data_IF_357402454649
#
_entry.id   IF_357402454649
#
_cell.length_a   1.000
_cell.length_b   1.000
_cell.length_c   1.000
_cell.angle_alpha   90.00
_cell.angle_beta   90.00
_cell.angle_gamma   90.00
#
_symmetry.space_group_name_H-M   'P 1'
#
loop_
_entity.id
_entity.type
_entity.pdbx_description
1 polymer ?
#
# COMPACT_ATOMS: atom_id res chain seq x y z
N UNK A 1 -5.52 -21.59 -45.96
CA UNK A 1 -4.34 -21.34 -45.18
C UNK A 1 -4.38 -21.48 -44.07
N UNK A 2 -5.29 -21.34 -43.02
CA UNK A 2 -5.67 -21.35 -41.59
C UNK A 2 -5.37 -22.29 -40.46
N UNK A 3 -4.53 -23.29 -41.11
CA UNK A 3 -4.65 -24.64 -40.38
C UNK A 3 -2.73 -24.68 -39.50
N UNK A 4 -2.07 -24.14 -40.09
CA UNK A 4 -0.65 -24.29 -40.11
C UNK A 4 -0.09 -23.21 -39.12
N UNK A 5 -1.14 -22.39 -38.28
CA UNK A 5 -1.14 -21.36 -37.13
C UNK A 5 -1.39 -21.46 -36.05
N UNK A 6 -2.28 -22.84 -35.86
CA UNK A 6 -2.90 -23.27 -34.49
C UNK A 6 -1.72 -23.92 -34.05
N UNK A 7 -0.84 -24.55 -34.82
CA UNK A 7 -0.55 -25.86 -34.45
C UNK A 7 1.44 -24.86 -33.42
N UNK A 8 1.65 -23.94 -33.72
CA UNK A 8 2.75 -23.30 -33.47
C UNK A 8 2.21 -22.63 -32.15
N UNK A 9 1.11 -22.44 -32.18
CA UNK A 9 0.66 -21.67 -30.68
C UNK A 9 0.37 -22.54 -29.46
N UNK A 10 0.29 -23.78 -29.65
CA UNK A 10 -0.24 -25.00 -28.34
C UNK A 10 0.42 -25.62 -28.13
N UNK A 11 1.87 -25.62 -28.37
CA UNK A 11 3.01 -26.48 -28.26
C UNK A 11 3.69 -25.40 -27.09
N UNK A 12 3.83 -23.73 -27.52
CA UNK A 12 4.21 -22.92 -26.68
C UNK A 12 3.55 -22.89 -25.34
N UNK A 13 2.14 -23.07 -24.92
CA UNK A 13 1.23 -23.18 -24.05
C UNK A 13 1.40 -24.01 -23.29
N UNK A 14 0.89 -25.34 -23.90
CA UNK A 14 1.43 -26.94 -22.91
C UNK A 14 2.59 -26.87 -22.70
N UNK A 15 3.67 -25.99 -22.87
CA UNK A 15 5.25 -26.44 -21.94
C UNK A 15 5.30 -25.34 -20.88
N UNK A 16 4.42 -24.59 -21.05
CA UNK A 16 4.30 -23.21 -19.72
C UNK A 16 3.04 -24.08 -19.21
N UNK A 17 2.44 -24.28 -19.12
CA UNK A 17 1.32 -25.49 -17.98
C UNK A 17 2.37 -26.54 -17.36
N UNK A 18 3.25 -27.41 -18.18
CA UNK A 18 3.61 -28.14 -17.11
C UNK A 18 4.90 -27.70 -16.34
N UNK A 19 5.34 -26.89 -16.97
CA UNK A 19 6.79 -25.99 -15.90
C UNK A 19 6.07 -25.12 -14.60
N UNK A 20 4.72 -24.73 -14.95
CA UNK A 20 3.45 -24.23 -14.02
C UNK A 20 3.59 -25.28 -12.97
N UNK A 21 2.91 -26.67 -13.16
CA UNK A 21 2.45 -27.34 -12.38
C UNK A 21 3.84 -27.92 -11.53
N UNK A 22 4.98 -27.86 -12.48
CA UNK A 22 6.46 -28.34 -11.82
C UNK A 22 6.76 -27.73 -10.59
N UNK A 23 6.35 -26.29 -10.83
CA UNK A 23 7.03 -24.81 -10.02
C UNK A 23 6.00 -24.90 -8.68
N UNK A 24 5.03 -25.29 -8.86
CA UNK A 24 4.18 -25.33 -7.71
C UNK A 24 3.69 -26.45 -6.64
N UNK A 25 4.49 -27.44 -7.51
CA UNK A 25 4.50 -28.63 -6.95
C UNK A 25 5.89 -28.09 -6.00
N UNK A 26 7.18 -27.98 -6.57
CA UNK A 26 8.04 -28.01 -5.84
C UNK A 26 8.20 -26.61 -4.73
N UNK A 27 7.48 -25.58 -5.18
CA UNK A 27 7.23 -24.74 -3.80
C UNK A 27 6.04 -25.37 -2.64
N UNK A 28 5.42 -26.18 -2.88
CA UNK A 28 4.76 -27.02 -1.96
C UNK A 28 5.68 -28.03 -1.46
N UNK A 29 6.59 -28.49 -2.17
CA UNK A 29 7.61 -29.34 -1.11
C UNK A 29 8.75 -28.67 -0.55
N UNK A 30 9.03 -27.39 -1.12
CA UNK A 30 10.00 -26.66 -0.66
C UNK A 30 9.22 -26.11 0.97
N UNK A 31 8.03 -25.61 0.70
CA UNK A 31 6.96 -25.18 1.78
C UNK A 31 7.13 -25.86 3.02
N UNK A 32 7.31 -27.35 2.63
CA UNK A 32 6.82 -28.08 3.58
C UNK A 32 8.19 -29.05 3.95
N UNK A 33 9.44 -28.75 3.27
CA UNK A 33 10.71 -28.94 3.97
C UNK A 33 10.93 -28.00 4.74
N UNK A 34 10.95 -26.84 3.86
CA UNK A 34 11.66 -25.55 5.08
C UNK A 34 10.77 -25.33 6.57
N UNK A 35 9.40 -24.87 6.64
CA UNK A 35 9.07 -25.35 7.90
C UNK A 35 9.20 -26.42 8.51
N UNK A 36 8.97 -27.64 8.13
CA UNK A 36 9.34 -28.97 9.18
C UNK A 36 10.64 -29.27 9.21
N UNK A 37 11.93 -28.14 9.08
CA UNK A 37 12.91 -28.27 9.37
C UNK A 37 13.57 -28.62 10.55
N UNK A 38 14.44 -29.44 10.98
CA UNK A 38 14.86 -29.72 12.37
C UNK A 38 16.83 -29.62 11.78
N UNK A 39 17.94 -28.57 12.67
CA UNK A 39 18.93 -28.84 12.27
C UNK A 39 19.15 -30.30 12.29
N UNK A 40 18.79 -30.65 13.43
CA UNK A 40 19.46 -32.42 13.92
C UNK A 40 19.27 -33.47 13.22
N UNK A 41 18.23 -33.25 12.37
CA UNK A 41 17.93 -34.36 11.36
C UNK A 41 19.02 -34.94 10.58
N UNK A 42 19.82 -33.72 10.28
CA UNK A 42 21.80 -33.87 9.57
C UNK A 42 22.72 -34.31 10.26
N UNK A 43 23.60 -35.34 10.32
CA UNK A 43 24.76 -35.83 10.33
C UNK A 43 25.76 -34.62 10.41
N UNK A 44 25.88 -33.41 9.80
CA UNK A 44 26.50 -32.63 9.51
C UNK A 44 26.48 -31.52 11.05
N UNK A 45 25.18 -31.44 11.63
CA UNK A 45 24.84 -30.87 12.76
C UNK A 45 24.93 -31.56 14.13
N UNK A 46 24.77 -32.91 14.18
CA UNK A 46 24.61 -34.03 15.09
C UNK A 46 25.10 -35.13 14.81
N UNK A 47 25.51 -35.79 15.12
CA UNK A 47 26.38 -37.31 15.97
C UNK A 47 25.83 -38.42 17.20
N UNK A 48 24.89 -39.13 16.99
CA UNK A 48 24.43 -39.37 15.54
C UNK A 48 23.48 -38.20 15.45
N UNK A 49 22.92 -38.62 13.88
CA UNK A 49 21.61 -37.66 13.78
C UNK A 49 20.31 -38.99 14.28
N UNK A 50 19.51 -37.86 14.08
CA UNK A 50 17.99 -38.10 14.45
C UNK A 50 17.90 -39.35 14.02
N UNK A 51 17.45 -40.56 14.17
CA UNK A 51 17.13 -41.78 13.40
C UNK A 51 15.97 -42.01 12.47
N UNK A 52 14.90 -41.09 12.78
CA UNK A 52 13.38 -40.76 11.55
C UNK A 52 13.63 -39.11 11.65
N UNK A 53 14.10 -38.57 10.14
CA UNK A 53 14.23 -37.25 10.03
C UNK A 53 12.57 -36.68 10.21
N UNK A 54 12.45 -35.63 11.03
CA UNK A 54 11.86 -34.95 11.09
C UNK A 54 11.11 -34.41 10.39
N UNK A 55 11.76 -33.83 9.00
CA UNK A 55 11.69 -32.95 8.03
C UNK A 55 10.30 -34.39 7.48
N UNK A 56 9.31 -33.50 7.13
CA UNK A 56 8.16 -34.42 6.40
C UNK A 56 8.30 -34.69 5.13
N UNK A 57 8.83 -33.97 4.63
CA UNK A 57 9.43 -34.04 3.26
C UNK A 57 10.53 -35.33 2.96
N UNK A 58 10.94 -35.72 4.18
CA UNK A 58 12.17 -36.73 4.33
C UNK A 58 13.69 -36.06 4.14
N UNK A 59 14.61 -37.18 4.20
CA UNK A 59 16.41 -36.70 4.23
C UNK A 59 16.22 -35.68 3.25
N UNK A 60 15.81 -36.20 1.85
CA UNK A 60 15.98 -34.82 0.83
C UNK A 60 15.65 -33.83 1.02
N UNK A 61 14.49 -33.51 1.81
CA UNK A 61 14.29 -32.16 2.31
C UNK A 61 14.92 -31.60 3.17
N UNK A 62 15.40 -32.29 3.88
CA UNK A 62 16.05 -31.64 4.95
C UNK A 62 17.52 -31.28 4.53
N UNK A 63 18.09 -31.89 3.46
CA UNK A 63 18.93 -31.38 3.04
C UNK A 63 19.09 -30.30 2.38
N UNK A 64 18.11 -30.37 1.59
CA UNK A 64 17.44 -28.78 0.37
C UNK A 64 17.44 -27.91 2.01
N UNK A 65 16.42 -27.95 2.74
CA UNK A 65 16.15 -26.57 3.94
C UNK A 65 17.60 -26.05 4.26
N UNK A 66 18.11 -26.75 4.77
CA UNK A 66 19.51 -26.90 5.62
C UNK A 66 20.81 -26.09 4.17
N UNK A 67 20.98 -26.55 3.23
CA UNK A 67 21.36 -25.26 2.06
C UNK A 67 21.01 -24.60 2.09
N UNK A 68 19.21 -24.17 1.87
CA UNK A 68 18.48 -23.09 1.26
C UNK A 68 19.39 -21.98 2.76
N UNK A 69 18.92 -22.24 4.04
CA UNK A 69 19.08 -21.79 5.28
C UNK A 69 20.37 -21.14 5.30
N UNK A 70 21.23 -21.99 4.98
CA UNK A 70 22.89 -21.70 5.09
C UNK A 70 23.15 -20.60 4.20
N UNK A 71 23.10 -20.54 2.97
CA UNK A 71 22.77 -19.55 1.84
C UNK A 71 22.36 -18.04 1.87
N UNK A 72 20.93 -18.37 2.08
CA UNK A 72 19.85 -16.97 2.41
C UNK A 72 19.55 -16.97 3.80
N UNK A 73 19.31 -17.62 4.97
CA UNK A 73 19.23 -17.65 6.51
C UNK A 73 17.72 -17.67 5.60
N UNK A 74 16.62 -16.87 7.04
CA UNK A 74 15.57 -16.57 6.82
C UNK A 74 14.74 -15.99 5.65
N UNK A 75 15.66 -15.71 4.07
CA UNK A 75 14.95 -15.05 3.54
C UNK A 75 14.14 -16.14 2.50
N UNK A 76 15.52 -17.66 2.78
CA UNK A 76 14.86 -18.99 2.32
C UNK A 76 13.13 -18.98 2.33
N UNK A 77 12.16 -18.64 3.00
CA UNK A 77 11.29 -18.97 3.15
C UNK A 77 10.52 -17.64 2.16
N UNK A 78 10.92 -16.99 1.57
CA UNK A 78 10.53 -16.06 0.21
C UNK A 78 10.26 -17.21 -1.36
N UNK A 79 11.09 -18.36 -0.68
CA UNK A 79 11.59 -19.00 -2.11
C UNK A 79 10.23 -19.89 -2.14
N UNK A 80 9.43 -19.99 -1.62
CA UNK A 80 8.54 -21.10 -2.20
C UNK A 80 7.25 -20.09 -2.24
N UNK A 81 7.42 -19.42 -1.55
CA UNK A 81 6.18 -17.85 -1.81
C UNK A 81 6.61 -17.36 -3.40
N UNK A 82 7.62 -16.94 -3.88
CA UNK A 82 8.18 -16.45 -4.93
C UNK A 82 8.08 -17.91 -6.35
N UNK A 83 8.34 -19.17 -6.16
CA UNK A 83 7.98 -20.02 -6.81
C UNK A 83 6.42 -20.25 -7.06
N UNK A 84 5.56 -20.17 -6.09
CA UNK A 84 4.03 -20.38 -6.44
C UNK A 84 3.53 -19.51 -6.90
N UNK A 85 4.21 -18.22 -6.56
CA UNK A 85 3.60 -16.70 -7.74
C UNK A 85 4.25 -16.83 -8.99
N UNK A 86 5.56 -17.63 -9.38
CA UNK A 86 5.71 -17.79 -10.53
C UNK A 86 4.78 -18.66 -11.19
N UNK A 87 4.64 -19.81 -10.36
CA UNK A 87 4.30 -21.20 -11.05
C UNK A 87 2.29 -20.77 -11.43
N UNK A 88 1.98 -20.29 -10.12
CA UNK A 88 0.60 -19.52 -10.74
C UNK A 88 1.03 -18.76 -11.84
N UNK A 89 1.66 -17.78 -12.06
CA UNK A 89 2.08 -17.15 -13.20
C UNK A 89 2.16 -17.50 -14.96
N UNK A 90 2.17 -18.91 -14.84
CA UNK A 90 2.46 -19.69 -15.97
C UNK A 90 1.10 -19.96 -16.34
N UNK A 91 -0.11 -20.09 -15.43
CA UNK A 91 -1.35 -20.69 -15.87
C UNK A 91 -2.06 -19.14 -16.18
N UNK A 92 -1.76 -18.16 -15.52
CA UNK A 92 -2.97 -16.54 -15.26
C UNK A 92 -1.94 -15.79 -16.70
N UNK A 93 -2.25 -15.91 -17.60
CA UNK A 93 -2.08 -14.69 -18.63
C UNK A 93 -1.79 -12.94 -18.14
N UNK A 94 -2.82 -13.20 -16.84
CA UNK A 94 -2.59 -12.21 -16.55
C UNK A 94 -0.96 -11.54 -15.60
N UNK A 95 -0.92 -12.80 -15.07
CA UNK A 95 0.08 -12.67 -14.04
C UNK A 95 2.08 -13.23 -14.73
N UNK A 96 1.97 -13.61 -16.30
CA UNK A 96 2.61 -14.06 -17.08
C UNK A 96 3.96 -12.86 -16.98
N UNK A 97 3.53 -11.59 -17.26
CA UNK A 97 4.74 -10.12 -16.55
C UNK A 97 5.38 -11.11 -15.14
N UNK A 98 4.98 -12.08 -14.52
CA UNK A 98 5.90 -12.26 -12.98
C UNK A 98 6.89 -13.13 -13.71
N UNK A 99 6.62 -13.83 -13.94
CA UNK A 99 8.04 -14.96 -14.72
C UNK A 99 8.68 -14.18 -15.32
N UNK A 100 8.68 -13.19 -15.88
CA UNK A 100 10.03 -12.37 -16.63
C UNK A 100 10.54 -11.64 -15.87
N UNK A 101 9.94 -11.35 -14.25
CA UNK A 101 10.61 -10.00 -13.67
C UNK A 101 11.41 -11.11 -12.39
N UNK A 102 11.82 -12.33 -12.85
CA UNK A 102 12.68 -13.00 -11.75
C UNK A 102 13.88 -12.20 -11.23
N UNK A 103 14.27 -11.47 -12.06
CA UNK A 103 15.41 -10.31 -11.61
C UNK A 103 15.05 -9.23 -10.57
N UNK A 104 14.01 -9.20 -10.63
CA UNK A 104 13.26 -8.20 -9.00
C UNK A 104 13.06 -8.89 -7.87
N UNK A 105 12.72 -10.46 -8.22
CA UNK A 105 12.18 -11.34 -7.06
C UNK A 105 13.56 -11.73 -6.97
N UNK A 106 14.91 -12.00 -7.41
CA UNK A 106 16.40 -12.13 -6.63
C UNK A 106 16.61 -11.21 -6.00
N UNK A 107 16.53 -10.00 -6.77
CA UNK A 107 16.67 -8.18 -5.87
C UNK A 107 15.71 -8.33 -4.66
N UNK A 108 15.09 -8.96 -3.91
CA UNK A 108 14.07 -9.06 -3.31
C UNK A 108 14.58 -9.77 -2.24
N UNK A 109 14.67 -11.13 -2.77
CA UNK A 109 15.76 -12.17 -1.65
C UNK A 109 16.88 -11.52 -1.07
N UNK A 110 17.43 -10.97 -2.06
CA UNK A 110 18.95 -10.21 -1.44
C UNK A 110 18.91 -9.54 -0.67
N UNK A 111 17.96 -8.60 -1.07
CA UNK A 111 17.78 -7.21 0.18
C UNK A 111 17.17 -7.89 1.15
N UNK A 112 16.10 -8.86 1.17
CA UNK A 112 15.64 -9.41 2.50
C UNK A 112 17.30 -10.54 3.29
N UNK A 113 17.77 -11.03 2.82
CA UNK A 113 18.93 -11.46 3.22
C UNK A 113 19.81 -10.76 4.00
N UNK A 114 20.21 -9.75 3.04
CA UNK A 114 21.07 -7.97 4.06
C UNK A 114 20.69 -7.18 5.47
N UNK A 115 18.87 -7.30 5.07
CA UNK A 115 18.56 -6.41 6.05
C UNK A 115 18.72 -7.79 7.64
N UNK A 116 18.00 -9.02 7.49
CA UNK A 116 18.22 -9.80 8.63
C UNK A 116 19.53 -9.84 8.78
N UNK A 117 20.52 -10.12 8.44
CA UNK A 117 21.89 -9.90 8.60
C UNK A 117 21.98 -8.90 9.22
N UNK A 118 21.69 -7.08 8.82
CA UNK A 118 22.31 -5.97 9.28
C UNK A 118 21.89 -6.39 10.56
N UNK A 119 20.60 -6.46 10.85
CA UNK A 119 20.35 -6.83 12.11
C UNK A 119 20.48 -8.81 13.04
N UNK A 120 21.22 -8.95 12.56
CA UNK A 120 21.67 -10.30 13.43
C UNK A 120 23.02 -10.01 13.97
N UNK A 121 22.84 -9.70 15.30
CA UNK A 121 24.27 -10.04 15.70
C UNK A 121 25.16 -11.29 16.26
N UNK A 122 26.41 -11.45 14.99
CA UNK A 122 26.91 -12.62 14.78
C UNK A 122 28.10 -12.95 15.89
N UNK A 123 27.87 -11.77 17.01
CA UNK A 123 28.57 -12.66 18.20
C UNK A 123 27.93 -12.68 19.26
N UNK A 124 26.69 -12.52 19.38
CA UNK A 124 25.63 -13.23 20.47
C UNK A 124 25.16 -14.64 19.45
N UNK A 125 25.52 -14.47 18.67
CA UNK A 125 25.29 -15.54 17.69
C UNK A 125 25.71 -17.01 18.06
N UNK A 126 27.22 -16.64 18.41
CA UNK A 126 28.26 -17.64 18.02
C UNK A 126 28.42 -17.81 20.22
N UNK A 127 27.81 -17.12 20.81
CA UNK A 127 28.09 -17.16 22.05
C UNK A 127 26.45 -18.36 21.99
N UNK A 128 25.56 -18.16 21.22
CA UNK A 128 24.27 -18.84 21.95
C UNK A 128 24.84 -20.56 20.95
N UNK A 129 25.67 -20.22 20.33
CA UNK A 129 25.83 -21.56 19.83
C UNK A 129 27.27 -22.45 20.77
N UNK A 130 27.69 -21.77 21.63
CA UNK A 130 28.68 -22.48 22.63
C UNK A 130 27.76 -22.35 23.72
N UNK A 131 26.85 -21.61 24.25
CA UNK A 131 25.72 -22.11 25.31
C UNK A 131 24.37 -21.35 25.28
N UNK A 132 24.07 -22.37 25.28
CA UNK A 132 22.30 -22.83 24.64
C UNK A 132 21.81 -22.19 25.76
N UNK A 133 22.14 -21.39 26.88
CA UNK A 133 21.09 -20.68 27.62
C UNK A 133 21.79 -19.07 27.49
N UNK A 134 21.57 -18.58 26.83
CA UNK A 134 21.93 -16.51 26.58
C UNK A 134 20.54 -16.11 26.82
N UNK A 135 20.43 -15.60 27.97
CA UNK A 135 18.92 -14.74 28.13
C UNK A 135 18.63 -13.00 27.14
N UNK A 136 20.38 -12.55 26.59
CA UNK A 136 20.43 -11.89 25.68
C UNK A 136 19.46 -12.01 24.08
N UNK A 137 19.91 -13.19 23.63
CA UNK A 137 19.76 -13.73 22.73
C UNK A 137 18.26 -13.49 21.84
N UNK A 138 18.00 -12.50 21.10
CA UNK A 138 16.91 -11.46 20.46
C UNK A 138 16.48 -13.31 19.37
N UNK A 139 15.12 -12.60 18.69
CA UNK A 139 14.51 -13.39 17.86
C UNK A 139 14.74 -13.82 16.83
N UNK A 140 16.43 -13.11 15.95
CA UNK A 140 17.03 -13.24 15.19
C UNK A 140 17.77 -14.65 15.48
N UNK A 141 18.25 -14.15 16.74
CA UNK A 141 19.40 -15.09 16.88
C UNK A 141 18.88 -16.33 16.83
N UNK A 142 17.76 -16.76 18.18
CA UNK A 142 17.07 -17.69 18.26
C UNK A 142 16.97 -18.54 16.95
N UNK A 143 16.09 -17.59 16.14
CA UNK A 143 15.54 -18.29 14.81
C UNK A 143 17.03 -18.66 13.74
N UNK A 144 18.10 -18.03 13.52
CA UNK A 144 19.30 -18.12 13.07
C UNK A 144 19.53 -19.50 13.28
N UNK A 145 20.23 -19.79 14.55
CA UNK A 145 20.69 -20.96 15.68
C UNK A 145 19.63 -21.76 15.33
N UNK A 146 18.19 -22.07 15.16
CA UNK A 146 17.40 -22.69 15.14
C UNK A 146 17.67 -23.01 13.06
N UNK A 147 17.95 -22.21 12.67
CA UNK A 147 17.55 -22.94 11.11
C UNK A 147 19.42 -23.47 10.85
N UNK A 148 19.99 -23.35 11.58
CA UNK A 148 21.58 -23.77 11.76
C UNK A 148 22.30 -23.09 10.73
N UNK A 149 22.10 -22.07 10.70
CA UNK A 149 22.53 -20.59 9.92
C UNK A 149 23.80 -19.81 10.63
N UNK A 150 24.51 -19.38 10.15
CA UNK A 150 25.18 -18.50 10.60
C UNK A 150 25.19 -16.99 11.20
N UNK A 151 23.66 -16.70 10.25
CA UNK A 151 23.11 -15.30 10.60
C UNK A 151 21.87 -15.72 10.00
N UNK A 152 21.27 -14.79 10.30
CA UNK A 152 19.21 -14.70 10.03
C UNK A 152 19.37 -14.15 8.57
N UNK A 153 20.14 -13.77 7.79
CA UNK A 153 20.50 -12.92 6.51
C UNK A 153 21.53 -14.45 5.68
N UNK A 154 21.76 -15.55 6.19
CA UNK A 154 22.81 -16.45 5.76
C UNK A 154 24.65 -15.67 5.19
N UNK A 155 24.77 -16.50 4.15
CA UNK A 155 25.40 -16.46 3.89
C UNK A 155 25.81 -15.40 2.72
N UNK A 156 24.99 -15.42 2.06
CA UNK A 156 24.85 -13.70 0.90
C UNK A 156 24.32 -12.55 1.66
N UNK A 157 23.52 -12.75 2.90
CA UNK A 157 23.52 -11.55 4.04
C UNK A 157 24.90 -11.18 4.40
N UNK A 158 25.56 -11.90 4.58
CA UNK A 158 27.34 -11.67 5.16
C UNK A 158 27.91 -10.95 4.19
N UNK A 159 27.91 -11.43 2.78
CA UNK A 159 28.57 -11.05 2.16
C UNK A 159 28.28 -9.80 0.87
N UNK A 160 26.98 -9.71 1.54
CA UNK A 160 25.87 -8.17 0.82
C UNK A 160 27.22 -6.94 1.83
N UNK A 161 26.60 -7.59 3.38
CA UNK A 161 26.84 -5.99 4.13
C UNK A 161 28.48 -5.93 4.19
N UNK A 162 29.36 -7.24 4.54
CA UNK A 162 30.91 -7.44 4.96
C UNK A 162 31.52 -6.57 3.06
N UNK A 163 30.74 -6.61 1.98
CA UNK A 163 31.52 -6.10 0.57
C UNK A 163 31.09 -4.97 0.25
N UNK A 164 29.59 -5.36 0.43
CA UNK A 164 29.06 -4.14 -0.56
C UNK A 164 28.35 -2.92 0.18
N UNK A 165 28.11 -2.98 1.34
CA UNK A 165 27.89 -2.45 2.47
C UNK A 165 28.43 -2.02 3.60
N UNK A 166 30.19 -2.32 4.10
CA UNK A 166 31.05 -2.07 4.94
C UNK A 166 31.79 -1.04 4.82
N UNK A 167 31.17 -0.51 3.59
CA UNK A 167 31.80 1.60 3.25
C UNK A 167 30.40 2.78 4.32
N UNK A 168 29.09 1.48 4.16
CA UNK A 168 28.14 2.98 4.73
C UNK A 168 27.60 2.14 5.94
N UNK A 169 27.58 3.60 6.98
CA UNK A 169 27.11 2.96 8.45
C UNK A 169 25.54 1.60 8.55
N UNK A 170 25.43 1.47 9.40
CA UNK A 170 24.23 0.93 9.53
C UNK A 170 22.90 1.72 9.06
N UNK A 171 22.97 2.81 10.05
CA UNK A 171 21.78 3.47 9.02
C UNK A 171 21.74 3.61 7.93
N UNK A 172 22.52 3.98 6.80
CA UNK A 172 23.07 4.47 5.75
C UNK A 172 22.49 2.66 4.62
N UNK A 173 22.87 1.78 5.71
CA UNK A 173 22.74 0.55 4.27
C UNK A 173 21.67 0.45 4.58
N UNK A 174 21.05 0.30 6.25
CA UNK A 174 19.17 0.63 6.30
C UNK A 174 18.65 1.32 5.09
N UNK A 175 18.91 2.24 4.89
CA UNK A 175 18.44 3.11 4.10
C UNK A 175 17.85 2.28 2.37
N UNK A 176 19.66 2.07 1.94
CA UNK A 176 19.54 1.52 0.80
C UNK A 176 18.95 0.27 0.59
N UNK A 177 18.94 -0.93 1.56
CA UNK A 177 18.18 -1.69 1.75
C UNK A 177 16.47 -1.32 1.49
N UNK A 178 16.17 -0.79 2.52
CA UNK A 178 14.69 -0.19 2.42
C UNK A 178 14.67 0.26 0.77
N UNK A 179 15.19 0.97 0.30
CA UNK A 179 14.92 1.61 -0.84
C UNK A 179 14.88 0.86 -1.93
N UNK A 180 15.88 -0.36 -2.33
CA UNK A 180 15.98 -1.87 -2.89
C UNK A 180 14.89 -2.32 -2.61
N UNK A 181 14.65 -2.67 -1.36
CA UNK A 181 13.21 -3.69 -1.22
C UNK A 181 11.75 -3.09 -1.20
N UNK A 182 11.51 -1.82 -1.62
CA UNK A 182 10.43 -1.54 -2.40
C UNK A 182 10.93 -1.09 -4.01
N UNK A 183 11.57 -1.14 -4.34
CA UNK A 183 12.39 -0.89 -5.70
C UNK A 183 11.52 -2.61 -5.97
N UNK A 184 12.59 -3.72 -5.53
CA UNK A 184 11.93 -4.64 -5.83
C UNK A 184 10.31 -5.14 -6.04
N UNK A 185 9.96 -4.65 -5.05
CA UNK A 185 8.72 -4.78 -4.86
C UNK A 185 7.33 -4.05 -6.05
N UNK A 186 8.36 -2.73 -6.22
CA UNK A 186 7.39 -2.30 -7.50
C UNK A 186 7.63 -3.03 -8.66
N UNK A 187 9.08 -3.25 -8.72
CA UNK A 187 9.41 -4.59 -9.82
C UNK A 187 8.57 -5.25 -10.00
N UNK A 188 8.13 -6.31 -9.04
CA UNK A 188 7.26 -7.62 -8.74
C UNK A 188 5.89 -7.28 -8.78
N UNK A 189 5.37 -6.53 -8.22
CA UNK A 189 3.75 -5.64 -8.55
C UNK A 189 3.36 -4.64 -9.60
N UNK A 190 3.18 -5.22 -10.60
CA UNK A 190 2.51 -4.21 -11.29
C UNK A 190 1.71 -2.76 -10.93
N UNK A 191 1.77 -2.46 -9.99
CA UNK A 191 1.26 -1.69 -9.29
C UNK A 191 1.32 -0.30 -9.30
N UNK A 192 0.39 0.36 -9.81
CA UNK A 192 0.81 1.82 -10.30
C UNK A 192 0.76 2.39 -8.63
N UNK A 193 2.17 2.86 -8.00
CA UNK A 193 2.20 2.85 -6.64
C UNK A 193 2.25 4.55 -6.69
N UNK A 194 2.63 5.00 -7.52
CA UNK A 194 2.58 6.62 -7.98
C UNK A 194 1.03 7.07 -8.37
N UNK A 195 0.23 6.29 -9.03
CA UNK A 195 -0.92 6.98 -8.82
C UNK A 195 -2.11 6.08 -7.66
N UNK A 196 -1.69 5.29 -7.03
CA UNK A 196 -2.25 5.16 -5.31
C UNK A 196 -1.79 5.84 -4.58
N UNK A 197 -0.48 6.62 -4.58
CA UNK A 197 -0.12 7.12 -3.92
C UNK A 197 -0.56 8.77 -4.07
N UNK A 198 -0.38 8.94 -5.48
CA UNK A 198 -0.98 10.29 -5.55
C UNK A 198 -2.67 9.99 -5.03
N UNK A 199 -3.82 9.13 -5.13
CA UNK A 199 -4.95 9.14 -4.98
C UNK A 199 -4.67 8.92 -3.12
N UNK A 200 -4.46 8.53 -2.41
CA UNK A 200 -4.22 8.48 -1.06
C UNK A 200 -4.14 9.78 -0.73
N UNK A 201 -2.99 11.00 -1.33
CA UNK A 201 -2.73 12.07 -1.22
C UNK A 201 -3.98 13.10 -1.30
N UNK A 202 -4.95 12.80 -2.30
CA UNK A 202 -5.82 12.98 -2.72
C UNK A 202 -6.77 13.12 -1.96
N UNK A 203 -7.11 11.99 -1.66
CA UNK A 203 -7.91 11.40 -0.03
C UNK A 203 -8.19 12.52 0.93
N UNK A 204 -6.63 12.15 1.17
CA UNK A 204 -6.26 13.41 2.43
C UNK A 204 -6.73 14.64 2.50
N UNK A 205 -6.10 15.17 0.87
CA UNK A 205 -6.17 16.57 0.98
C UNK A 205 -8.25 16.45 0.92
N UNK A 206 -8.93 15.88 0.33
CA UNK A 206 -10.06 15.99 0.41
C UNK A 206 -10.77 15.96 1.38
N UNK A 207 -10.34 14.79 2.42
CA UNK A 207 -10.90 15.09 4.03
C UNK A 207 -10.42 15.90 4.82
N UNK A 208 -9.20 16.54 4.30
CA UNK A 208 -9.10 18.65 5.15
C UNK A 208 -9.78 19.55 4.56
N UNK A 209 -10.22 18.88 3.80
CA UNK A 209 -11.16 19.98 2.41
C UNK A 209 -12.44 19.83 3.00
N UNK A 210 -13.01 18.97 3.16
CA UNK A 210 -14.14 18.43 3.86
C UNK A 210 -14.06 19.21 5.58
N UNK A 211 -13.49 18.61 6.22
CA UNK A 211 -13.17 19.04 7.77
C UNK A 211 -13.42 20.69 7.59
N UNK A 212 -12.60 21.66 6.90
CA UNK A 212 -12.84 22.74 6.42
C UNK A 212 -13.53 23.23 6.14
N UNK A 213 -14.43 22.78 5.40
CA UNK A 213 -16.14 23.36 4.60
C UNK A 213 -17.32 22.87 5.88
N UNK A 214 -16.86 22.11 6.43
CA UNK A 214 -17.78 21.32 7.63
C UNK A 214 -17.49 22.68 9.17
N UNK A 215 -16.38 23.13 9.04
CA UNK A 215 -16.29 24.26 10.48
C UNK A 215 -17.06 25.43 9.39
N UNK A 216 -16.72 25.81 8.08
CA UNK A 216 -17.20 27.06 7.71
C UNK A 216 -18.60 26.99 8.20
N UNK A 217 -19.10 26.16 7.71
CA UNK A 217 -20.84 25.68 7.63
C UNK A 217 -21.26 25.78 9.17
N UNK A 218 -20.45 25.46 9.97
CA UNK A 218 -20.76 25.50 11.68
C UNK A 218 -20.82 27.15 12.22
N UNK A 219 -19.51 27.94 11.57
CA UNK A 219 -20.09 29.12 12.13
C UNK A 219 -20.36 30.21 11.14
N UNK A 220 -21.09 29.76 9.99
CA UNK A 220 -22.04 30.60 9.42
C UNK A 220 -23.70 30.18 10.25
N UNK A 221 -23.93 29.13 10.39
CA UNK A 221 -24.83 28.88 10.87
C UNK A 221 -25.16 29.50 12.42
N UNK A 222 -23.82 29.70 13.01
CA UNK A 222 -23.47 30.30 14.64
C UNK A 222 -24.02 31.84 14.35
N UNK A 223 -23.36 32.21 13.09
CA UNK A 223 -23.78 34.08 13.14
C UNK A 223 -25.12 33.84 12.72
N UNK A 224 -25.78 32.71 11.69
CA UNK A 224 -27.38 33.36 11.53
C UNK A 224 -28.38 33.23 12.80
N UNK A 225 -27.51 32.20 13.35
CA UNK A 225 -28.79 32.07 15.05
C UNK A 225 -28.07 33.63 16.02
N UNK A 226 -27.05 33.93 15.32
CA UNK A 226 -27.41 35.34 16.13
C UNK A 226 -27.93 36.81 15.77
N UNK A 227 -27.46 36.59 14.38
CA UNK A 227 -28.61 37.22 13.98
C UNK A 227 -29.86 37.55 14.11
N UNK A 228 -30.33 36.27 13.99
CA UNK A 228 -31.68 36.21 14.87
C UNK A 228 -32.02 36.06 15.78
N UNK A 229 -31.39 36.37 16.85
CA UNK A 229 -31.71 36.74 18.04
C UNK A 229 -31.93 37.92 18.10
N UNK A 230 -30.43 38.92 18.21
CA UNK A 230 -30.34 40.13 17.52
C UNK A 230 -32.05 41.21 16.83
N UNK A 231 -32.65 40.48 15.40
CA UNK A 231 -33.63 40.87 15.02
C UNK A 231 -35.00 40.80 16.04
N UNK A 232 -35.22 39.00 16.80
CA UNK A 232 -35.67 39.03 18.15
C UNK A 232 -35.59 40.13 18.92
N UNK A 233 -34.50 40.29 19.63
CA UNK A 233 -34.38 41.59 20.71
C UNK A 233 -34.25 42.99 20.24
N UNK A 234 -34.34 43.41 18.81
CA UNK A 234 -34.53 44.24 18.50
C UNK A 234 -36.52 44.18 18.04
N UNK A 235 -36.83 43.51 17.59
CA UNK A 235 -38.16 43.05 17.40
C UNK A 235 -38.77 42.69 19.07
N UNK A 236 -38.53 42.71 20.03
CA UNK A 236 -39.01 42.30 21.40
C UNK A 236 -38.65 43.79 22.09
N UNK A 237 -37.60 44.87 22.00
CA UNK A 237 -37.44 46.03 22.55
C UNK A 237 -37.80 47.33 21.13
N UNK A 238 -38.47 47.16 20.67
CA UNK A 238 -39.74 47.86 20.01
C UNK A 238 -40.63 47.63 20.59
N UNK A 239 -41.02 48.95 20.87
CA UNK A 239 -42.57 49.08 21.76
C UNK A 239 -43.50 48.93 20.82
N UNK A 240 -44.64 48.47 21.39
CA UNK A 240 -45.97 47.60 21.13
C UNK A 240 -46.52 49.01 20.92
N UNK A 241 -46.18 49.91 19.53
CA UNK A 241 -47.07 50.70 19.29
C UNK A 241 -48.41 49.41 18.16
N UNK A 242 -49.54 49.74 19.12
CA UNK A 242 -50.90 49.24 18.20
C UNK A 242 -52.13 49.45 19.23
N UNK A 243 -52.77 49.73 18.84
CA UNK A 243 -53.67 50.69 17.55
C UNK A 243 -54.11 51.96 17.20
N UNK A 244 -54.04 52.92 16.36
CA UNK A 244 -54.64 53.61 16.27
C UNK A 244 -55.98 53.54 15.35
N UNK A 245 -57.30 53.74 15.57
CA UNK A 245 -58.29 53.31 15.54
C UNK A 245 -58.60 55.11 14.21
N UNK A 246 -59.14 54.82 13.76
CA UNK A 246 -59.01 55.05 11.80
C UNK A 246 -59.90 56.78 12.01
N UNK A 247 -58.74 57.44 10.95
CA UNK A 247 -59.51 58.76 10.59
C UNK A 247 -58.51 59.02 9.05
N UNK A 248 -59.72 58.73 7.91
CA UNK A 248 -59.55 59.12 6.61
C UNK A 248 -58.76 58.92 5.94
N UNK A 249 -59.28 58.04 4.53
CA UNK A 249 -58.37 58.30 3.21
C UNK A 249 -57.86 59.69 2.88
N UNK A 250 -57.02 59.55 2.21
CA UNK A 250 -56.88 60.10 1.07
C UNK A 250 -55.76 59.66 0.33
N UNK A 251 -55.68 59.32 -1.34
CA UNK A 251 -54.81 58.07 -1.75
C UNK A 251 -53.26 58.46 -2.32
N UNK A 252 -52.93 56.99 -2.46
CA UNK A 252 -51.51 56.84 -3.07
C UNK A 252 -50.99 58.26 -3.42
N UNK A 253 -49.48 57.99 -2.98
CA UNK A 253 -48.51 58.64 -3.88
C UNK A 253 -47.26 57.43 -3.92
N UNK A 254 -47.25 56.83 -5.27
CA UNK A 254 -46.35 55.85 -4.89
C UNK A 254 -45.01 56.55 -5.78
N UNK A 255 -43.84 56.18 -4.48
CA UNK A 255 -42.63 56.90 -4.60
C UNK A 255 -42.04 55.97 -5.84
N UNK A 256 -42.12 57.42 -7.05
CA UNK A 256 -41.55 56.99 -8.22
C UNK A 256 -39.81 57.14 -8.49
N UNK A 257 -39.64 56.61 -8.00
CA UNK A 257 -38.10 56.51 -7.86
C UNK A 257 -37.26 55.20 -8.79
N UNK A 258 -37.04 54.78 -9.33
CA UNK A 258 -36.30 53.98 -10.44
C UNK A 258 -34.90 53.20 -9.19
N UNK A 259 -34.96 51.76 -9.50
CA UNK A 259 -33.39 51.33 -8.70
C UNK A 259 -32.19 52.28 -9.05
N UNK A 260 -32.24 53.02 -9.73
CA UNK A 260 -31.20 53.80 -9.90
C UNK A 260 -30.81 55.04 -9.10
N UNK A 261 -31.93 54.86 -8.03
CA UNK A 261 -32.24 56.74 -7.65
C UNK A 261 -32.94 57.82 -8.02
N UNK A 262 -33.02 57.61 -9.10
CA UNK A 262 -33.54 58.80 -10.12
C UNK A 262 -35.28 58.96 -9.94
N UNK A 263 -35.99 59.87 -10.72
CA UNK A 263 -37.62 59.70 -10.68
C UNK A 263 -37.64 58.44 -12.20
N UNK A 264 -38.31 58.03 -12.16
CA UNK A 264 -38.88 56.79 -12.88
C UNK A 264 -39.97 58.03 -14.13
N UNK A 265 -39.26 58.28 -15.78
CA UNK A 265 -40.31 58.87 -16.28
C UNK A 265 -41.20 58.12 -16.52
N UNK A 266 -42.34 59.07 -16.80
CA UNK A 266 -43.29 58.75 -16.91
C UNK A 266 -43.91 57.77 -18.20
N UNK A 267 -44.87 56.29 -17.79
CA UNK A 267 -44.87 55.40 -18.85
C UNK A 267 -45.32 56.48 -20.29
N UNK A 268 -45.09 56.16 -21.11
CA UNK A 268 -45.21 56.80 -22.36
C UNK A 268 -46.66 55.28 -23.21
N UNK A 269 -47.70 56.16 -22.49
CA UNK A 269 -48.81 54.91 -23.32
C UNK A 269 -48.75 55.09 -24.71
N UNK A 270 -48.03 54.27 -25.63
CA UNK A 270 -48.11 54.34 -27.36
C UNK A 270 -49.50 53.72 -27.76
N UNK A 271 -50.54 54.84 -28.43
CA UNK A 271 -51.74 54.22 -28.89
C UNK A 271 -51.55 53.93 -30.17
N UNK A 272 -51.77 52.12 -30.46
CA UNK A 272 -51.24 51.70 -31.74
C UNK A 272 -52.51 51.78 -32.66
N UNK A 273 -53.60 52.05 -32.19
CA UNK A 273 -55.14 52.24 -32.77
C UNK A 273 -55.00 53.39 -33.82
N UNK A 274 -53.92 54.08 -33.68
CA UNK A 274 -54.08 55.43 -34.54
C UNK A 274 -52.79 55.30 -35.56
N UNK A 275 -53.09 54.91 -37.08
CA UNK A 275 -52.18 55.04 -38.20
C UNK A 275 -51.18 56.05 -38.16
N UNK A 276 -49.85 55.62 -38.07
CA UNK A 276 -48.69 57.56 -37.62
C UNK A 276 -48.49 57.77 -39.66
N UNK A 277 -48.64 58.78 -39.79
CA UNK A 277 -48.37 59.40 -41.40
C UNK A 277 -46.63 59.24 -41.55
N UNK A 278 -46.70 58.40 -41.75
CA UNK A 278 -44.80 58.34 -42.16
C UNK A 278 -44.51 59.84 -42.93
N UNK A 279 -43.74 60.56 -42.37
CA UNK A 279 -42.77 61.89 -42.95
C UNK A 279 -41.70 61.60 -43.05
#
# INVERSE_FOLDING_TARGET
>A
MARKDQAGNNTGRGWADVVGIVLVAMALLLFVALFSYDKYDLPTNRVPPHPIAHNRVGQMGAVMADGLFKWCGAAAYLLPVLALGFGLGCFFTAWRYLTRRWLWALVLLLTCAGVLHLYTDTGLLDKLAKNQSVPEAGFLEQLAFNMGSSSAGGILGLWLNDYLFSYFGAVGATILFVALWLISLYGLTNFHLGDWLRAWWQQRAAAAEEQSIERRAQKLEREAKRLQEELERVSAKAPSAGPVEPAQEPPAEKTGLGADLKPVPEPTVRDLSVPQLKT
#
